data_IF_711959128855
#
_entry.id   IF_711959128855
#
_cell.length_a   1.000
_cell.length_b   1.000
_cell.length_c   1.000
_cell.angle_alpha   90.00
_cell.angle_beta   90.00
_cell.angle_gamma   90.00
#
_symmetry.space_group_name_H-M   'P 1'
#
loop_
_entity.id
_entity.type
_entity.pdbx_description
1 polymer ?
#
# COMPACT_ATOMS: atom_id res chain seq x y z
N UNK A 1 -6.45 -14.65 -0.25
CA UNK A 1 -5.22 -14.12 1.00
C UNK A 1 -5.21 -12.61 1.07
N UNK A 2 -6.22 -12.22 1.77
CA UNK A 2 -5.75 -10.66 2.13
C UNK A 2 -3.96 -10.37 3.00
N UNK A 3 -3.05 -10.11 2.77
CA UNK A 3 -2.30 -10.26 3.85
C UNK A 3 -2.27 -8.31 5.01
N UNK A 4 -3.11 -9.16 6.13
CA UNK A 4 -3.31 -7.82 6.45
C UNK A 4 -1.40 -7.69 7.40
N UNK A 5 -0.67 -6.43 7.29
CA UNK A 5 0.46 -5.64 7.75
C UNK A 5 -0.58 -5.21 8.80
N UNK A 6 -0.42 -5.42 10.23
CA UNK A 6 -0.71 -4.70 11.35
C UNK A 6 0.76 -3.44 11.38
N UNK A 7 -0.13 -2.64 11.13
CA UNK A 7 1.09 -1.45 11.66
C UNK A 7 1.51 -1.30 13.45
N UNK A 8 2.80 -1.49 13.30
CA UNK A 8 2.93 -1.56 14.60
C UNK A 8 3.19 0.07 14.95
N UNK A 9 2.25 -0.18 16.31
CA UNK A 9 2.63 1.48 17.08
C UNK A 9 3.55 1.41 18.17
N UNK A 10 4.39 1.60 18.32
CA UNK A 10 5.34 1.60 19.71
C UNK A 10 4.54 3.43 20.58
N UNK A 11 4.50 2.64 21.69
CA UNK A 11 4.33 4.08 22.64
C UNK A 11 5.82 4.41 23.58
N UNK A 12 6.07 5.30 24.01
CA UNK A 12 7.22 5.60 24.20
C UNK A 12 7.02 5.51 26.06
N UNK A 13 7.20 4.83 26.59
CA UNK A 13 6.87 4.79 28.40
C UNK A 13 7.30 5.92 28.77
N UNK A 14 8.33 6.80 28.70
CA UNK A 14 9.07 8.07 29.50
C UNK A 14 7.94 9.70 28.78
N UNK A 15 8.11 9.29 27.46
CA UNK A 15 7.83 10.90 26.91
C UNK A 15 6.49 10.47 26.75
N UNK A 16 5.82 9.02 27.04
CA UNK A 16 4.07 9.30 26.00
C UNK A 16 3.63 9.29 24.78
N UNK A 17 5.01 9.69 23.84
CA UNK A 17 4.52 9.77 22.80
C UNK A 17 4.63 8.48 21.59
N UNK A 18 3.43 8.30 20.93
CA UNK A 18 3.04 7.14 20.14
C UNK A 18 3.35 7.28 18.74
N UNK A 19 4.84 6.46 18.26
CA UNK A 19 5.60 6.35 16.79
C UNK A 19 4.52 5.67 16.33
N UNK A 20 4.68 5.20 14.96
CA UNK A 20 4.79 4.10 14.28
C UNK A 20 6.08 3.77 13.79
N UNK A 21 6.42 2.21 14.11
CA UNK A 21 7.88 2.22 12.78
C UNK A 21 7.66 2.36 10.99
N UNK A 22 8.32 3.11 10.30
CA UNK A 22 8.56 3.21 9.25
C UNK A 22 9.15 2.07 9.00
N UNK A 23 8.15 0.96 7.67
CA UNK A 23 9.04 -0.21 7.12
C UNK A 23 9.19 0.19 5.65
N UNK A 24 10.52 -0.48 5.65
CA UNK A 24 10.55 -0.05 4.01
C UNK A 24 9.62 -0.51 3.30
N UNK A 25 8.92 -1.77 3.78
CA UNK A 25 7.82 -2.40 2.85
C UNK A 25 6.64 -1.32 2.97
N UNK A 26 6.30 -0.93 3.53
CA UNK A 26 5.46 0.47 3.73
C UNK A 26 5.90 1.51 4.45
N UNK A 27 5.32 2.76 3.38
CA UNK A 27 5.58 4.12 3.73
C UNK A 27 4.80 4.54 4.58
N UNK A 28 5.25 5.52 6.36
CA UNK A 28 4.17 6.14 6.92
C UNK A 28 3.21 6.48 6.41
N UNK A 29 2.19 6.74 6.87
CA UNK A 29 0.84 6.67 6.23
C UNK A 29 0.11 6.15 5.12
N UNK A 30 0.55 5.14 4.40
CA UNK A 30 0.33 4.54 4.08
C UNK A 30 -0.33 3.28 4.02
N UNK A 31 -1.59 2.75 3.66
CA UNK A 31 -2.25 1.68 3.66
C UNK A 31 -1.77 0.10 3.12
N UNK A 32 -0.91 0.60 1.68
CA UNK A 32 -0.33 -0.31 0.87
C UNK A 32 0.88 -0.53 0.47
N UNK A 33 1.45 -1.40 0.21
CA UNK A 33 2.94 -1.67 0.21
C UNK A 33 3.52 -0.91 -0.94
N UNK A 34 4.90 -0.91 -0.63
CA UNK A 34 5.81 0.01 -1.87
C UNK A 34 5.24 -1.21 -3.36
N UNK A 35 5.96 -1.93 -2.71
CA UNK A 35 5.85 -3.44 -3.93
C UNK A 35 4.74 -3.36 -4.69
N UNK A 36 3.29 -3.55 -3.76
CA UNK A 36 2.21 -3.65 -4.64
C UNK A 36 1.62 -1.95 -5.51
N UNK A 37 2.09 -1.30 -5.16
CA UNK A 37 1.95 0.40 -6.13
C UNK A 37 2.83 -0.15 -7.14
N UNK A 38 4.33 -0.51 -7.43
CA UNK A 38 5.06 -1.11 -8.19
C UNK A 38 4.55 -1.72 -9.40
N UNK A 39 4.33 -2.65 -8.89
CA UNK A 39 3.74 -3.81 -9.63
C UNK A 39 2.51 -3.25 -9.93
N UNK A 40 1.14 -2.89 -9.19
CA UNK A 40 0.16 -2.11 -10.08
C UNK A 40 0.95 -1.25 -11.07
N UNK A 41 1.52 -0.09 -11.26
CA UNK A 41 2.31 0.60 -12.08
C UNK A 41 2.89 -0.48 -13.32
N UNK A 42 3.88 -1.60 -13.02
CA UNK A 42 4.04 -2.49 -14.05
C UNK A 42 3.24 -2.96 -14.82
N UNK A 43 1.89 -3.65 -14.22
CA UNK A 43 0.95 -3.78 -15.15
C UNK A 43 -0.03 -3.26 -16.10
N UNK A 44 0.15 -1.52 -15.37
CA UNK A 44 -0.51 -0.70 -16.05
C UNK A 44 0.26 -0.65 -17.38
N UNK A 45 1.88 -0.73 -17.63
CA UNK A 45 2.63 -0.44 -18.59
C UNK A 45 2.34 -1.46 -19.42
N UNK A 46 1.94 -2.48 -19.12
CA UNK A 46 1.04 -3.69 -20.22
C UNK A 46 -0.30 -3.43 -20.60
N UNK A 47 -0.68 -2.16 -20.75
CA UNK A 47 -2.57 -2.01 -20.55
C UNK A 47 -3.19 -2.84 -20.41
N UNK A 48 -2.86 -3.54 -19.29
CA UNK A 48 -4.03 -4.12 -19.10
C UNK A 48 -5.08 -3.13 -18.10
N UNK A 49 -6.18 -3.90 -18.44
CA UNK A 49 -7.55 -3.13 -17.96
C UNK A 49 -7.06 -2.45 -15.88
N UNK A 50 -7.99 -2.12 -15.71
CA UNK A 50 -7.91 -1.48 -14.02
C UNK A 50 -8.77 -2.84 -13.45
N UNK A 51 -9.89 -2.91 -13.92
CA UNK A 51 -10.62 -4.44 -13.41
C UNK A 51 -9.46 -5.28 -13.25
N UNK A 52 -9.14 -5.94 -14.22
CA UNK A 52 -8.13 -7.07 -14.22
C UNK A 52 -7.01 -6.63 -13.22
N UNK A 53 -6.00 -6.13 -12.90
CA UNK A 53 -5.24 -5.64 -12.37
C UNK A 53 -5.90 -4.76 -10.87
N UNK A 54 -6.70 -4.68 -10.45
CA UNK A 54 -8.17 -4.79 -9.16
C UNK A 54 -8.32 -6.12 -8.75
N UNK A 55 -8.37 -7.17 -9.63
CA UNK A 55 -8.59 -8.72 -9.46
C UNK A 55 -7.31 -9.46 -9.13
N UNK A 56 -6.11 -8.96 -9.70
CA UNK A 56 -4.74 -9.62 -9.34
C UNK A 56 -4.25 -9.14 -8.14
N UNK A 57 -4.18 -7.80 -8.20
CA UNK A 57 -3.93 -7.37 -6.60
C UNK A 57 -4.80 -7.43 -5.37
N UNK A 58 -6.27 -7.58 -5.82
CA UNK A 58 -7.36 -8.23 -4.75
C UNK A 58 -7.39 -6.50 -4.12
N UNK A 59 -7.40 -5.66 -5.09
CA UNK A 59 -7.67 -4.26 -4.80
C UNK A 59 -9.11 -3.36 -5.10
N UNK A 60 -9.45 -2.45 -5.06
CA UNK A 60 -10.57 -1.80 -5.38
C UNK A 60 -10.35 -0.94 -6.44
N UNK A 61 -10.98 -1.35 -7.61
CA UNK A 61 -10.92 0.05 -8.48
C UNK A 61 -10.66 1.22 -8.39
N UNK A 62 -10.87 1.77 -7.29
CA UNK A 62 -10.88 3.36 -6.99
C UNK A 62 -9.49 3.24 -6.52
N UNK A 63 -9.26 2.31 -5.44
CA UNK A 63 -7.26 2.01 -4.71
C UNK A 63 -6.50 1.86 -6.51
N UNK A 64 -6.74 1.32 -7.48
CA UNK A 64 -6.12 1.49 -8.59
C UNK A 64 -5.70 2.65 -9.25
N UNK A 65 -6.89 3.66 -9.22
CA UNK A 65 -7.04 4.89 -9.96
C UNK A 65 -6.54 5.63 -8.89
N UNK A 66 -6.49 5.81 -7.67
CA UNK A 66 -5.21 6.82 -7.21
C UNK A 66 -4.57 6.50 -6.65
N UNK A 67 -3.26 5.20 -6.97
CA UNK A 67 -2.25 4.66 -7.03
C UNK A 67 -2.27 5.16 -8.72
N UNK A 68 -3.03 5.42 -9.69
CA UNK A 68 -2.38 6.07 -11.14
C UNK A 68 -2.18 7.32 -10.99
N UNK A 69 -3.14 8.38 -10.00
CA UNK A 69 -2.77 9.75 -9.72
C UNK A 69 -1.56 10.01 -8.87
N UNK A 70 -0.97 9.21 -8.47
CA UNK A 70 0.09 9.26 -7.45
C UNK A 70 1.51 9.03 -8.23
N UNK A 71 0.95 8.17 -9.38
CA UNK A 71 2.46 7.94 -10.14
C UNK A 71 2.88 9.26 -11.17
#
# INVERSE_FOLDING_TARGET
>A
MIIALKKQRFLCKECHHSFTLETPIVKKYASISQTLKLSVLNSLQENMSLSLIAKQHRISIPTVQRILKQG
#
